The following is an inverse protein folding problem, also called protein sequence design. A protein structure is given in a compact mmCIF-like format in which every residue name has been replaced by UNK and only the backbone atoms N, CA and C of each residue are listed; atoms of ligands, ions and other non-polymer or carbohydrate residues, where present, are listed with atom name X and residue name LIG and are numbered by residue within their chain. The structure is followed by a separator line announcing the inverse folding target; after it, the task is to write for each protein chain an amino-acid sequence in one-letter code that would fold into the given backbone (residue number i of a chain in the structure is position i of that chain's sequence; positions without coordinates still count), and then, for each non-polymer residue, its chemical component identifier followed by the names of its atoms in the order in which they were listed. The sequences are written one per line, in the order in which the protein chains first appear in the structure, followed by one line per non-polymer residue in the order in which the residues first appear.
data_IF_660364230588
#
_entry.id   IF_660364230588
#
_cell.length_a   1.000
_cell.length_b   1.000
_cell.length_c   1.000
_cell.angle_alpha   90.00
_cell.angle_beta   90.00
_cell.angle_gamma   90.00
#
_symmetry.space_group_name_H-M   'P 1'
#
loop_
_entity.id
_entity.type
_entity.pdbx_description
1 polymer ?
#
# COMPACT_ATOMS: atom_id res chain seq x y z
N UNK A 1 -13.33 -37.18 -0.62
CA UNK A 1 -13.74 -36.36 -1.42
C UNK A 1 -12.74 -34.89 -1.16
N UNK A 2 -11.89 -34.44 -2.18
CA UNK A 2 -11.24 -33.54 -1.89
C UNK A 2 -12.11 -32.04 -2.75
N UNK A 3 -12.97 -31.26 -1.74
CA UNK A 3 -14.07 -30.66 -2.09
C UNK A 3 -12.65 -29.01 -2.91
N UNK A 4 -13.17 -28.58 -4.07
CA UNK A 4 -12.66 -27.13 -4.45
C UNK A 4 -13.38 -26.68 -3.63
N UNK A 5 -12.48 -25.21 -2.74
CA UNK A 5 -13.43 -23.80 -2.42
C UNK A 5 -13.26 -23.16 -3.41
N UNK A 6 -14.52 -22.43 -3.71
CA UNK A 6 -14.06 -21.08 -4.71
C UNK A 6 -14.51 -19.81 -3.65
N UNK A 7 -13.33 -19.13 -3.93
CA UNK A 7 -12.68 -17.44 -2.88
C UNK A 7 -12.92 -16.61 -3.91
N UNK A 8 -13.26 -15.54 -3.14
CA UNK A 8 -14.18 -14.17 -3.81
C UNK A 8 -13.58 -13.37 -2.63
N UNK A 9 -13.26 -12.09 -2.64
CA UNK A 9 -13.10 -10.86 -1.49
C UNK A 9 -15.22 -10.79 -1.54
N UNK A 10 -16.04 -10.95 -0.46
CA UNK A 10 -17.75 -10.10 -0.30
C UNK A 10 -17.13 -9.18 -0.53
N UNK A 11 -18.39 -8.60 -1.65
CA UNK A 11 -18.42 -6.77 -1.38
C UNK A 11 -18.71 -6.43 -0.03
N UNK A 12 -19.71 -7.18 0.14
CA UNK A 12 -20.28 -6.54 1.60
C UNK A 12 -18.82 -6.51 2.98
N UNK A 13 -17.50 -7.04 2.99
CA UNK A 13 -16.45 -7.00 3.12
C UNK A 13 -15.33 -5.60 2.64
N UNK A 14 -15.51 -5.53 1.90
CA UNK A 14 -14.45 -4.71 0.52
C UNK A 14 -14.71 -3.22 1.54
N UNK A 15 -15.52 -2.20 1.87
CA UNK A 15 -15.66 -1.25 2.75
C UNK A 15 -14.66 -0.11 2.18
N UNK A 16 -14.21 0.51 3.68
CA UNK A 16 -12.78 1.16 3.37
C UNK A 16 -11.46 0.37 3.40
N UNK A 17 -11.50 -1.08 3.32
CA UNK A 17 -10.08 -1.95 3.13
C UNK A 17 -9.09 -1.81 1.91
N UNK A 18 -8.37 -1.46 2.12
CA UNK A 18 -7.14 -1.67 0.95
C UNK A 18 -6.90 -2.85 0.92
N UNK A 19 -6.82 -4.34 1.90
CA UNK A 19 -6.22 -5.32 1.52
C UNK A 19 -7.28 -6.37 2.46
N UNK A 20 -7.48 -7.39 2.42
CA UNK A 20 -8.46 -8.48 3.05
C UNK A 20 -7.38 -9.99 2.61
N UNK A 21 -6.94 -10.27 3.52
CA UNK A 21 -6.08 -11.66 3.86
C UNK A 21 -7.20 -12.78 3.99
N UNK A 22 -7.30 -14.09 2.57
CA UNK A 22 -8.05 -14.82 3.38
C UNK A 22 -8.42 -15.36 4.14
N UNK A 23 -8.85 -15.78 5.28
CA UNK A 23 -8.64 -16.43 6.56
C UNK A 23 -9.18 -17.67 6.63
N UNK A 24 -7.95 -18.42 5.63
CA UNK A 24 -7.43 -19.91 5.65
C UNK A 24 -6.32 -19.80 4.39
N UNK A 25 -5.60 -20.83 4.04
CA UNK A 25 -4.60 -21.54 3.02
C UNK A 25 -5.39 -21.96 1.77
N UNK A 26 -4.84 -21.69 1.17
CA UNK A 26 -5.34 -22.27 -0.53
C UNK A 26 -4.57 -22.89 -0.96
N UNK A 27 -5.14 -24.16 -1.59
CA UNK A 27 -4.49 -25.28 -2.05
C UNK A 27 -4.80 -25.51 -3.85
N UNK A 28 -4.08 -26.11 -3.71
CA UNK A 28 -3.91 -26.14 -5.80
C UNK A 28 -5.53 -26.13 -6.17
N UNK A 29 -6.10 -27.60 -5.51
CA UNK A 29 -7.44 -27.44 -6.19
C UNK A 29 -8.60 -26.04 -5.70
N UNK A 30 -8.12 -25.32 -4.77
CA UNK A 30 -8.91 -24.46 -4.48
C UNK A 30 -9.24 -23.32 -6.09
N UNK A 31 -10.39 -22.72 -6.72
CA UNK A 31 -10.38 -21.60 -6.97
C UNK A 31 -10.44 -20.71 -6.66
N UNK A 32 -9.67 -19.22 -7.40
CA UNK A 32 -9.70 -17.88 -7.16
C UNK A 32 -10.54 -17.02 -8.06
N UNK A 33 -11.42 -15.83 -7.60
CA UNK A 33 -12.25 -15.20 -8.37
C UNK A 33 -11.79 -13.75 -8.62
N UNK A 34 -11.37 -13.18 -9.40
CA UNK A 34 -10.37 -11.75 -9.11
C UNK A 34 -11.36 -10.92 -9.82
N UNK A 35 -12.04 -9.43 -9.05
CA UNK A 35 -12.56 -8.75 -9.75
C UNK A 35 -11.94 -7.51 -10.45
N UNK A 36 -12.64 -6.70 -11.41
CA UNK A 36 -12.18 -5.86 -12.17
C UNK A 36 -11.49 -4.48 -11.23
N UNK A 37 -11.94 -4.49 -9.89
CA UNK A 37 -11.33 -3.53 -8.59
C UNK A 37 -10.47 -4.11 -7.96
N UNK A 38 -10.08 -5.41 -8.18
CA UNK A 38 -9.04 -6.02 -7.94
C UNK A 38 -7.81 -6.80 -8.29
N UNK A 39 -6.97 -7.23 -7.37
CA UNK A 39 -6.05 -8.28 -7.53
C UNK A 39 -5.67 -8.83 -6.68
N UNK A 40 -5.05 -10.19 -6.78
CA UNK A 40 -5.36 -10.87 -6.31
C UNK A 40 -3.48 -11.39 -5.61
N UNK A 41 -3.05 -11.71 -4.57
CA UNK A 41 -1.61 -11.76 -4.47
C UNK A 41 -1.39 -13.11 -3.59
N UNK A 42 -0.71 -13.66 -4.27
CA UNK A 42 -0.06 -15.42 -3.64
C UNK A 42 1.20 -15.21 -2.87
N UNK A 43 0.98 -15.57 -1.34
CA UNK A 43 2.51 -15.10 -0.77
C UNK A 43 2.90 -16.39 0.31
N UNK A 44 3.89 -16.64 0.29
CA UNK A 44 4.18 -18.17 1.22
C UNK A 44 5.45 -17.67 1.65
N UNK A 45 5.47 -18.27 2.89
CA UNK A 45 7.80 -17.75 3.48
C UNK A 45 8.21 -16.40 4.06
N UNK A 46 7.27 -15.64 3.99
CA UNK A 46 7.75 -14.23 3.62
C UNK A 46 8.11 -13.81 2.03
N UNK A 47 7.67 -14.52 1.25
CA UNK A 47 7.70 -14.36 -0.50
C UNK A 47 6.54 -14.20 -1.44
N UNK A 48 6.05 -13.23 -1.92
CA UNK A 48 5.26 -13.12 -2.98
C UNK A 48 5.67 -14.35 -4.39
N UNK A 49 4.82 -14.94 -3.95
CA UNK A 49 4.90 -16.35 -5.38
C UNK A 49 4.55 -15.91 -6.84
N UNK A 50 2.70 -15.16 -6.79
CA UNK A 50 2.73 -14.75 -7.75
C UNK A 50 1.82 -13.85 -7.82
N UNK A 51 1.08 -12.52 -8.79
CA UNK A 51 -0.23 -11.95 -8.02
C UNK A 51 -1.22 -11.98 -9.98
N UNK A 52 -2.41 -11.16 -9.55
CA UNK A 52 -2.95 -11.77 -10.56
C UNK A 52 -4.21 -10.36 -10.35
N UNK A 53 -3.63 -9.38 -11.27
CA UNK A 53 -4.21 -8.29 -11.92
C UNK A 53 -5.43 -8.31 -12.96
N UNK A 54 -5.57 -9.12 -13.46
CA UNK A 54 -7.15 -9.50 -14.77
C UNK A 54 -8.08 -9.98 -14.39
N UNK A 55 -9.07 -9.48 -14.18
CA UNK A 55 -10.14 -10.33 -13.75
C UNK A 55 -10.89 -11.20 -14.49
N UNK A 56 -10.89 -12.38 -13.71
CA UNK A 56 -11.42 -13.48 -14.27
C UNK A 56 -11.31 -14.87 -13.12
N UNK A 57 -12.01 -15.82 -13.39
CA UNK A 57 -11.96 -17.24 -12.57
C UNK A 57 -10.50 -17.78 -12.90
N UNK A 58 -9.91 -18.26 -12.19
CA UNK A 58 -8.48 -18.97 -11.72
C UNK A 58 -8.75 -20.30 -11.10
N UNK A 59 -8.68 -21.10 -11.96
CA UNK A 59 -8.01 -22.65 -11.06
C UNK A 59 -7.19 -22.79 -11.02
N UNK A 60 -6.59 -22.97 -9.58
CA UNK A 60 -5.08 -23.11 -9.34
C UNK A 60 -5.03 -24.86 -9.68
N UNK A 61 -5.41 -25.44 -10.25
CA UNK A 61 -5.24 -26.48 -10.73
C UNK A 61 -4.40 -26.85 -12.31
N UNK A 62 -5.38 -25.77 -13.05
CA UNK A 62 -5.39 -26.01 -14.44
C UNK A 62 -3.87 -24.96 -15.01
N UNK A 63 -3.50 -25.62 -15.77
CA UNK A 63 -2.09 -25.10 -16.44
C UNK A 63 -2.56 -24.11 -17.63
N UNK A 64 -3.96 -23.83 -17.42
CA UNK A 64 -4.46 -23.10 -18.72
C UNK A 64 -4.08 -21.49 -18.61
N UNK A 65 -3.99 -20.88 -17.43
CA UNK A 65 -3.70 -19.45 -17.34
C UNK A 65 -2.12 -19.17 -17.25
N UNK A 66 -1.18 -18.34 -18.71
CA UNK A 66 -0.21 -18.25 -18.37
C UNK A 66 0.47 -17.52 -17.08
N UNK A 67 -0.79 -17.06 -16.57
CA UNK A 67 -0.11 -16.02 -14.58
C UNK A 67 -0.23 -16.82 -13.74
N UNK A 68 -0.99 -18.37 -13.77
CA UNK A 68 -1.16 -19.32 -12.65
C UNK A 68 0.05 -20.52 -12.48
N UNK A 69 0.40 -20.87 -14.47
CA UNK A 69 1.46 -21.44 -14.16
C UNK A 69 2.45 -21.18 -13.48
N UNK A 70 3.14 -20.28 -13.21
CA UNK A 70 4.47 -19.93 -12.09
C UNK A 70 3.75 -20.69 -10.24
N UNK A 71 2.78 -20.14 -9.93
CA UNK A 71 2.29 -20.31 -9.09
C UNK A 71 1.94 -22.13 -8.48
N UNK A 72 0.84 -22.66 -9.58
CA UNK A 72 1.02 -24.25 -9.95
C UNK A 72 2.41 -24.96 -9.59
N UNK A 73 3.50 -24.35 -10.13
CA UNK A 73 4.67 -24.74 -9.85
C UNK A 73 5.00 -24.47 -8.69
N UNK A 74 5.10 -23.66 -7.87
CA UNK A 74 5.42 -23.09 -6.60
C UNK A 74 4.46 -23.97 -5.55
N UNK A 75 3.29 -24.47 -5.68
CA UNK A 75 2.32 -24.83 -4.94
C UNK A 75 2.09 -26.68 -5.14
N UNK A 76 3.18 -26.85 -5.71
CA UNK A 76 3.46 -28.49 -6.75
C UNK A 76 4.27 -29.45 -5.79
N UNK A 77 5.26 -28.44 -4.73
CA UNK A 77 5.99 -28.86 -4.12
C UNK A 77 5.62 -29.55 -2.73
N UNK A 78 6.08 -29.65 -1.34
CA UNK A 78 6.20 -30.27 -0.40
C UNK A 78 5.04 -29.23 0.12
N UNK A 79 4.91 -28.16 0.48
CA UNK A 79 4.05 -27.95 0.79
C UNK A 79 3.09 -26.87 -0.35
N UNK A 80 1.87 -27.45 -0.48
CA UNK A 80 0.84 -27.28 -1.19
C UNK A 80 -0.42 -25.72 -1.35
N UNK A 81 0.21 -25.23 0.03
CA UNK A 81 -0.36 -24.26 1.08
C UNK A 81 0.29 -22.49 0.87
N UNK A 82 -0.22 -21.87 0.30
CA UNK A 82 -0.63 -20.43 0.30
C UNK A 82 -1.27 -19.46 1.03
N UNK A 83 -1.17 -18.38 1.53
CA UNK A 83 -2.06 -17.22 1.40
C UNK A 83 -2.57 -16.74 0.64
N UNK A 84 -3.52 -16.02 0.37
CA UNK A 84 -3.64 -15.14 -0.68
C UNK A 84 -4.47 -13.81 0.13
N UNK A 85 -3.57 -12.64 -0.17
CA UNK A 85 -4.35 -11.43 -0.29
C UNK A 85 -5.04 -10.74 -1.59
N UNK A 86 -6.19 -10.23 -1.05
CA UNK A 86 -6.94 -9.47 -2.22
C UNK A 86 -6.47 -7.62 -1.64
N UNK A 87 -6.58 -6.90 -2.32
CA UNK A 87 -5.89 -5.59 -3.24
C UNK A 87 -7.09 -4.94 -3.94
N UNK A 88 -7.49 -3.80 -3.65
CA UNK A 88 -8.76 -2.95 -4.01
C UNK A 88 -7.44 -1.79 -4.99
N UNK A 89 -7.71 -1.58 -6.65
CA UNK A 89 -7.09 -0.69 -7.34
C UNK A 89 -7.65 0.72 -7.08
N UNK A 90 -8.80 0.97 -6.68
CA UNK A 90 -9.35 2.32 -6.51
C UNK A 90 -8.31 2.79 -5.44
N UNK A 91 -9.09 4.30 -5.76
CA UNK A 91 -8.06 5.45 -4.98
C UNK A 91 -8.79 5.29 -3.42
N UNK A 92 -7.77 5.66 -2.79
CA UNK A 92 -8.06 5.68 -1.30
C UNK A 92 -7.71 7.26 -0.81
N UNK A 93 -8.57 7.56 0.08
CA UNK A 93 -8.57 9.39 0.70
C UNK A 93 -8.07 9.18 1.96
N UNK A 94 -7.09 9.64 2.64
CA UNK A 94 -5.94 9.97 3.52
C UNK A 94 -5.88 10.82 4.57
N UNK A 95 -5.69 11.38 5.30
CA UNK A 95 -5.62 12.21 6.46
C UNK A 95 -4.19 12.02 7.06
N UNK A 96 -3.12 13.13 7.29
CA UNK A 96 -2.23 12.80 7.80
C UNK A 96 -1.82 14.21 8.70
N UNK A 97 -1.37 14.31 9.70
CA UNK A 97 -0.88 14.98 11.02
C UNK A 97 0.22 14.88 11.53
N UNK A 98 1.50 15.94 12.27
CA UNK A 98 1.92 15.90 13.31
C UNK A 98 1.62 15.33 14.40
N UNK A 99 2.39 14.07 14.97
CA UNK A 99 1.79 14.80 16.92
C UNK A 99 2.69 15.48 17.30
N UNK A 100 4.05 15.61 16.99
CA UNK A 100 4.97 16.73 17.42
C UNK A 100 4.79 17.52 16.73
N UNK A 101 5.60 18.96 17.21
CA UNK A 101 5.58 19.86 16.45
C UNK A 101 7.10 19.84 16.16
N UNK A 102 7.44 20.28 14.63
CA UNK A 102 8.92 20.53 14.28
C UNK A 102 9.64 21.83 14.28
N UNK A 103 10.58 22.20 14.87
CA UNK A 103 11.26 23.45 14.82
C UNK A 103 11.64 23.75 13.66
N UNK A 104 11.43 25.33 13.54
CA UNK A 104 11.90 25.83 12.42
C UNK A 104 12.42 27.03 12.63
N UNK A 105 13.52 27.41 12.49
CA UNK A 105 14.44 28.66 12.96
C UNK A 105 14.15 29.71 11.45
N UNK A 106 13.10 30.39 11.64
CA UNK A 106 13.09 31.66 11.31
C UNK A 106 13.90 33.10 11.38
N UNK A 107 14.49 33.59 10.53
CA UNK A 107 15.08 34.43 10.75
C UNK A 107 14.69 36.04 11.34
N UNK A 108 13.33 36.20 11.09
CA UNK A 108 12.70 37.04 11.82
C UNK A 108 12.09 37.13 12.97
N UNK A 109 11.84 35.48 13.13
CA UNK A 109 10.74 35.09 14.51
C UNK A 109 11.91 34.23 15.86
N UNK A 110 13.10 34.07 14.95
CA UNK A 110 13.36 32.88 15.48
C UNK A 110 13.24 31.80 15.89
N UNK A 111 13.03 30.96 17.13
CA UNK A 111 12.75 29.77 16.64
C UNK A 111 11.26 29.48 16.99
N UNK A 112 10.50 28.65 15.76
CA UNK A 112 9.10 28.68 15.58
C UNK A 112 8.69 27.02 15.58
N UNK A 113 7.44 26.43 16.60
CA UNK A 113 6.97 25.17 16.33
C UNK A 113 6.04 24.91 15.42
N UNK A 114 6.12 24.21 14.44
CA UNK A 114 5.23 23.84 13.29
C UNK A 114 4.37 22.61 13.34
N UNK A 115 3.39 22.52 13.20
CA UNK A 115 2.46 21.44 13.26
C UNK A 115 2.15 21.56 11.60
N UNK A 116 1.57 20.37 11.03
CA UNK A 116 1.47 19.92 9.27
C UNK A 116 0.44 19.40 9.58
N UNK A 117 -0.38 19.33 8.80
CA UNK A 117 -1.68 18.83 8.88
C UNK A 117 -2.30 18.62 7.41
N UNK A 118 -2.84 17.34 6.97
CA UNK A 118 -3.50 17.73 5.30
C UNK A 118 -4.66 16.79 5.03
N UNK A 119 -4.61 16.38 3.94
CA UNK A 119 -4.83 15.58 3.40
C UNK A 119 -4.44 15.16 2.28
N UNK A 120 -4.69 13.55 1.46
CA UNK A 120 -3.73 12.83 0.46
C UNK A 120 -4.68 11.62 0.17
N UNK A 121 -4.21 11.11 -1.34
CA UNK A 121 -4.81 10.71 -1.97
C UNK A 121 -3.38 9.60 -2.78
N UNK A 122 -4.43 8.07 -2.57
CA UNK A 122 -3.18 7.46 -2.74
C UNK A 122 -3.95 5.87 -3.32
N UNK A 123 -3.57 5.23 -3.97
CA UNK A 123 -3.76 3.77 -4.77
C UNK A 123 -2.57 2.86 -4.53
N UNK A 124 -2.58 1.21 -4.47
CA UNK A 124 -2.36 0.61 -5.03
C UNK A 124 -1.61 0.43 -6.21
N UNK A 125 -0.29 1.24 -6.62
CA UNK A 125 -0.02 0.97 -8.33
C UNK A 125 1.23 -0.91 -8.55
N UNK A 126 1.60 -1.42 -7.26
CA UNK A 126 2.22 -2.54 -7.95
C UNK A 126 1.88 -3.51 -6.39
N UNK A 127 1.24 -4.53 -6.60
CA UNK A 127 0.67 -5.44 -5.56
C UNK A 127 1.48 -6.33 -4.72
N UNK A 128 2.96 -6.87 -5.70
CA UNK A 128 3.70 -7.62 -4.90
C UNK A 128 5.26 -6.79 -4.37
N UNK A 129 4.77 -5.87 -4.78
CA UNK A 129 5.70 -4.64 -3.95
C UNK A 129 5.35 -4.14 -2.84
N UNK A 130 3.57 -3.98 -2.63
CA UNK A 130 3.13 -3.35 -1.58
C UNK A 130 3.05 -5.07 -0.68
N UNK A 131 2.62 -5.53 -1.19
CA UNK A 131 2.13 -6.78 -0.07
C UNK A 131 3.49 -7.33 0.79
N UNK A 132 4.87 -7.49 -0.68
CA UNK A 132 6.51 -7.68 0.03
C UNK A 132 6.67 -6.66 1.32
N UNK A 133 6.60 -5.10 1.02
CA UNK A 133 6.62 -4.29 1.79
C UNK A 133 5.59 -3.88 3.47
N UNK A 134 4.34 -3.99 3.07
CA UNK A 134 3.32 -3.71 4.37
C UNK A 134 3.12 -4.92 5.32
N UNK A 135 2.77 -6.54 4.48
CA UNK A 135 3.07 -7.87 4.64
C UNK A 135 4.54 -8.27 5.63
N UNK A 136 4.80 -8.32 4.71
CA UNK A 136 6.28 -9.17 4.46
C UNK A 136 7.70 -8.35 5.92
N UNK A 137 7.62 -6.74 5.25
CA UNK A 137 8.45 -5.83 6.12
C UNK A 137 7.78 -5.61 7.57
N UNK A 138 6.58 -4.88 7.30
CA UNK A 138 6.36 -4.08 8.37
C UNK A 138 5.22 -5.06 8.96
N UNK A 139 4.74 -6.19 8.69
CA UNK A 139 3.59 -7.20 9.60
C UNK A 139 2.49 -6.12 9.83
N UNK A 140 1.83 -5.71 8.35
CA UNK A 140 0.94 -4.78 8.29
C UNK A 140 -0.22 -6.04 8.35
N UNK A 141 -1.30 -5.95 9.13
CA UNK A 141 -2.38 -7.15 9.20
C UNK A 141 -3.80 -6.73 8.77
N UNK A 142 -3.75 -5.21 8.96
CA UNK A 142 -4.97 -4.65 8.58
C UNK A 142 -5.07 -3.49 7.43
N UNK A 143 -5.85 -2.59 7.05
CA UNK A 143 -5.74 -1.45 6.75
C UNK A 143 -5.38 -0.30 7.30
N UNK A 144 -5.61 -0.42 8.56
CA UNK A 144 -5.44 0.59 9.49
C UNK A 144 -3.96 0.96 9.60
N UNK A 145 -3.41 -0.27 9.61
CA UNK A 145 -1.58 -0.49 9.64
C UNK A 145 -1.07 0.60 8.73
N UNK A 146 -1.35 -0.04 7.14
CA UNK A 146 -0.93 0.30 6.41
C UNK A 146 -1.10 1.61 6.29
N UNK A 147 -2.70 2.82 6.63
CA UNK A 147 -3.11 3.69 6.49
C UNK A 147 -2.06 4.68 7.57
N UNK A 148 -2.20 4.20 8.41
CA UNK A 148 -1.10 4.39 9.73
C UNK A 148 0.28 4.28 9.59
N UNK A 149 0.70 3.93 8.73
CA UNK A 149 2.45 3.94 8.30
C UNK A 149 2.36 4.93 7.09
N UNK A 150 1.36 5.04 6.17
CA UNK A 150 1.33 5.82 5.13
C UNK A 150 1.60 7.34 5.63
N UNK A 151 0.68 7.45 6.37
CA UNK A 151 0.61 9.02 7.78
C UNK A 151 1.80 9.36 8.01
N UNK A 152 2.30 8.54 8.43
CA UNK A 152 3.45 9.02 8.83
C UNK A 152 4.77 8.97 8.38
N UNK A 153 4.44 8.06 6.97
CA UNK A 153 5.58 8.99 5.61
C UNK A 153 4.97 10.26 5.37
N UNK A 154 4.06 10.46 4.99
CA UNK A 154 3.77 11.92 4.67
C UNK A 154 3.88 12.99 5.82
N UNK A 155 3.95 12.61 6.99
CA UNK A 155 4.17 13.64 7.54
C UNK A 155 6.14 14.00 7.46
N UNK A 156 6.72 12.57 7.80
CA UNK A 156 7.90 12.94 7.40
C UNK A 156 8.52 13.65 6.14
N UNK A 157 8.24 13.24 4.82
CA UNK A 157 7.75 14.01 3.69
C UNK A 157 7.81 15.40 3.71
N UNK A 158 6.57 15.91 4.16
CA UNK A 158 6.43 17.19 4.30
C UNK A 158 7.62 18.04 5.02
N UNK A 159 8.08 17.51 6.07
CA UNK A 159 9.03 18.15 7.02
C UNK A 159 10.14 18.19 6.07
N UNK A 160 10.73 17.00 5.60
CA UNK A 160 11.63 17.42 4.61
C UNK A 160 11.25 17.94 3.72
N UNK A 161 10.70 18.22 3.29
CA UNK A 161 10.68 19.82 2.09
C UNK A 161 10.37 21.05 2.68
N UNK A 162 10.00 21.35 3.57
CA UNK A 162 10.11 22.25 4.53
C UNK A 162 11.72 22.49 4.91
N UNK A 163 12.65 21.54 5.22
CA UNK A 163 13.64 21.91 5.36
C UNK A 163 14.41 22.03 4.63
N UNK A 164 14.37 21.44 2.83
CA UNK A 164 14.83 21.98 1.99
C UNK A 164 14.28 23.38 1.51
N UNK A 165 13.28 23.89 1.91
CA UNK A 165 12.46 25.28 1.62
C UNK A 165 13.20 26.15 2.51
N UNK A 166 13.22 25.49 3.73
CA UNK A 166 13.74 26.65 4.90
C UNK A 166 15.46 26.67 4.10
N UNK A 167 15.96 25.82 3.57
CA UNK A 167 17.50 26.05 3.23
C UNK A 167 17.97 27.06 2.49
N UNK A 168 16.35 27.08 1.36
CA UNK A 168 16.30 28.21 0.26
C UNK A 168 16.12 29.37 0.28
N UNK A 169 15.89 29.74 1.56
CA UNK A 169 15.59 30.88 2.49
C UNK A 169 13.98 31.12 2.73
N UNK A 170 13.29 30.05 2.29
CA UNK A 170 11.65 30.48 2.65
C UNK A 170 11.84 30.79 4.47
N UNK A 171 10.57 31.81 4.70
CA UNK A 171 10.30 31.72 5.59
C UNK A 171 8.51 31.49 5.69
N UNK A 172 8.62 31.16 7.16
CA UNK A 172 7.72 30.77 7.95
C UNK A 172 6.64 31.75 7.43
N UNK A 173 6.49 33.51 6.89
CA UNK A 173 5.11 34.10 6.43
C UNK A 173 4.93 33.82 5.42
N UNK A 174 6.33 32.98 4.74
CA UNK A 174 5.82 32.72 3.00
C UNK A 174 5.36 31.32 2.68
N UNK A 175 5.04 30.43 3.35
CA UNK A 175 4.62 29.13 3.28
C UNK A 175 2.99 29.16 3.46
N UNK A 176 2.08 30.20 3.67
CA UNK A 176 0.78 30.48 3.46
C UNK A 176 0.83 30.25 1.83
N UNK A 177 1.77 31.66 1.23
CA UNK A 177 1.27 31.85 -0.04
C UNK A 177 1.93 30.95 -1.03
N UNK A 178 3.26 29.76 -0.66
CA UNK A 178 3.85 29.04 -1.44
C UNK A 178 3.04 27.25 -1.00
N UNK A 179 2.06 27.18 -0.59
CA UNK A 179 1.39 26.38 -0.61
C UNK A 179 1.22 25.08 -1.30
N UNK A 180 0.58 25.79 -2.81
CA UNK A 180 0.99 24.80 -3.73
C UNK A 180 2.47 24.52 -4.84
N UNK A 181 3.25 25.23 -3.88
CA UNK A 181 5.05 24.93 -4.00
C UNK A 181 5.14 23.86 -3.61
N UNK A 182 5.07 24.00 -2.10
CA UNK A 182 5.07 23.29 -1.40
C UNK A 182 4.78 21.63 -1.53
N UNK A 183 3.02 21.48 -1.97
CA UNK A 183 2.34 20.53 -2.45
C UNK A 183 3.18 20.06 -3.80
N UNK A 184 3.79 20.47 -4.91
CA UNK A 184 4.38 19.71 -6.16
C UNK A 184 6.05 19.44 -5.38
N UNK A 185 6.38 19.94 -4.75
CA UNK A 185 7.31 19.83 -3.90
C UNK A 185 7.44 18.57 -3.16
N UNK A 186 6.14 18.36 -2.40
CA UNK A 186 5.85 16.88 -1.53
C UNK A 186 5.33 15.67 -2.67
N UNK A 187 4.86 16.40 -3.51
CA UNK A 187 4.70 15.04 -4.76
C UNK A 187 5.77 14.55 -5.45
N UNK A 188 6.48 15.09 -5.97
CA UNK A 188 7.97 15.22 -6.82
C UNK A 188 8.63 14.29 -5.62
N UNK A 189 8.49 14.45 -4.49
CA UNK A 189 9.74 13.54 -3.40
C UNK A 189 9.27 12.51 -2.94
N UNK A 190 7.38 12.16 -3.20
CA UNK A 190 7.39 11.00 -2.81
C UNK A 190 7.55 9.77 -3.50
N UNK A 191 8.15 9.60 -4.52
CA UNK A 191 7.96 8.32 -5.17
C UNK A 191 9.90 8.03 -4.19
N UNK A 192 10.55 8.68 -3.69
CA UNK A 192 11.43 8.38 -3.08
C UNK A 192 11.41 7.76 -1.95
N UNK A 193 10.51 8.21 -1.33
CA UNK A 193 9.86 7.62 0.14
C UNK A 193 8.81 6.38 -0.35
N UNK A 194 8.10 6.28 -1.00
CA UNK A 194 7.20 5.30 -0.81
C UNK A 194 7.43 4.45 -2.07
N UNK A 195 8.38 4.36 -3.01
CA UNK A 195 8.77 3.62 -3.98
C UNK A 195 7.53 3.00 -5.35
N UNK A 196 7.99 2.15 -6.06
CA UNK A 196 6.08 1.70 -6.70
C UNK A 196 5.35 0.69 -5.41
N UNK A 197 4.90 1.57 -4.63
CA UNK A 197 3.90 1.30 -3.96
C UNK A 197 2.63 1.45 -4.85
#
# INVERSE_FOLDING_TARGET
MFGSTTINWDDANKGPNVMWRVPRNIRLNDNIVVREDEMAVFYRDGKVLSYIDRPDRYSLTSLNAPVVGGLVKALSGVQQEAEVYYLQKRIFDGKFGSSEPYIFRDPDFGLVSLRVFGSFRWRVSAADVFINQFVGTFGAASSDDVESRLRDQMVILVYNTLGKLKAQGVRVTDLAVQLTTIEQAVLGAAPDHFGPL
#
